data_IF_391818654307
#
_entry.id   IF_391818654307
#
_cell.length_a   1.000
_cell.length_b   1.000
_cell.length_c   1.000
_cell.angle_alpha   90.00
_cell.angle_beta   90.00
_cell.angle_gamma   90.00
#
_symmetry.space_group_name_H-M   'P 1'
#
loop_
_entity.id
_entity.type
_entity.pdbx_description
1 polymer ?
#
# COMPACT_ATOMS: atom_id res chain seq x y z
N UNK A 1 -4.88 -12.66 -3.82
CA UNK A 1 -4.11 -14.04 -3.20
C UNK A 1 -3.20 -14.54 -4.31
N UNK A 2 -3.38 -14.15 -5.63
CA UNK A 2 -2.83 -14.76 -6.61
C UNK A 2 -3.74 -15.83 -7.10
N UNK A 3 -5.15 -15.96 -6.51
CA UNK A 3 -6.11 -17.19 -7.23
C UNK A 3 -7.03 -16.72 -8.57
N UNK A 4 -6.61 -15.96 -9.17
CA UNK A 4 -7.78 -15.30 -10.26
C UNK A 4 -8.89 -15.00 -10.38
N UNK A 5 -9.18 -15.01 -9.05
CA UNK A 5 -10.81 -14.16 -8.47
C UNK A 5 -10.48 -12.78 -7.93
N UNK A 6 -11.48 -11.69 -7.97
CA UNK A 6 -11.42 -10.68 -7.21
C UNK A 6 -11.34 -10.63 -5.44
N UNK A 7 -10.28 -10.14 -4.84
CA UNK A 7 -10.37 -9.61 -3.86
C UNK A 7 -11.15 -8.77 -3.11
N UNK A 8 -11.31 -8.24 -1.98
CA UNK A 8 -12.23 -6.75 -1.82
C UNK A 8 -10.93 -6.96 -0.12
N UNK A 9 -10.15 -5.42 0.03
CA UNK A 9 -9.78 -4.63 1.37
C UNK A 9 -10.58 -3.56 1.83
N UNK A 10 -11.26 -3.61 2.52
CA UNK A 10 -12.10 -2.82 3.50
C UNK A 10 -11.35 -1.91 4.44
N UNK A 11 -10.73 -0.53 4.52
CA UNK A 11 -10.26 -0.23 5.14
C UNK A 11 -11.23 0.88 6.39
N UNK A 12 -10.75 0.92 7.77
CA UNK A 12 -11.88 1.53 8.92
C UNK A 12 -10.96 2.18 9.65
N UNK A 13 -11.71 3.73 10.16
CA UNK A 13 -11.01 4.06 11.02
C UNK A 13 -12.29 3.98 12.53
N UNK A 14 -11.96 3.75 13.50
CA UNK A 14 -12.38 3.79 14.59
C UNK A 14 -12.69 5.30 15.25
N UNK A 15 -13.38 6.21 15.03
CA UNK A 15 -13.89 7.61 15.36
C UNK A 15 -14.67 7.82 16.98
N UNK A 16 -13.82 8.18 17.54
CA UNK A 16 -14.30 8.88 18.96
C UNK A 16 -14.10 9.55 19.75
N UNK A 17 -14.33 10.00 21.07
CA UNK A 17 -13.03 11.41 21.83
C UNK A 17 -11.96 10.70 22.11
N UNK A 18 -11.61 9.22 22.39
CA UNK A 18 -9.69 9.03 22.92
C UNK A 18 -9.22 9.12 21.67
N UNK A 19 -9.86 8.31 20.50
CA UNK A 19 -8.85 8.55 19.18
C UNK A 19 -8.49 10.18 18.46
N UNK A 20 -9.67 10.76 19.08
CA UNK A 20 -10.15 12.28 18.77
C UNK A 20 -8.82 12.54 18.81
N UNK A 21 -8.69 12.94 20.57
CA UNK A 21 -7.24 13.56 21.58
C UNK A 21 -6.31 12.55 21.45
N UNK A 22 -6.21 11.40 20.74
CA UNK A 22 -4.59 10.94 20.10
C UNK A 22 -4.20 11.71 19.08
N UNK A 23 -5.33 11.39 17.89
CA UNK A 23 -5.00 12.37 16.80
C UNK A 23 -4.56 13.87 17.30
N UNK A 24 -4.73 14.50 18.12
CA UNK A 24 -4.64 15.87 17.89
C UNK A 24 -3.32 15.83 18.94
N UNK A 25 -3.28 14.87 19.67
CA UNK A 25 -1.76 14.90 20.54
C UNK A 25 -0.54 14.21 19.81
N UNK A 26 -0.85 13.38 19.38
CA UNK A 26 0.57 11.93 18.63
C UNK A 26 0.29 12.71 17.07
N UNK A 27 -0.92 13.10 16.34
CA UNK A 27 -1.12 13.50 15.00
C UNK A 27 -1.03 11.78 14.26
N UNK A 28 -1.18 10.44 15.19
CA UNK A 28 -1.70 9.54 14.67
C UNK A 28 -3.25 9.30 14.01
N UNK A 29 -3.27 8.63 13.15
CA UNK A 29 -4.24 7.95 12.76
C UNK A 29 -4.50 6.57 12.72
N UNK A 30 -5.49 5.31 13.42
CA UNK A 30 -5.01 4.02 14.18
C UNK A 30 -6.14 4.02 12.45
N UNK A 31 -5.42 3.33 11.71
CA UNK A 31 -6.63 2.79 10.42
C UNK A 31 -6.25 0.44 10.58
N UNK A 32 -7.37 0.07 10.59
CA UNK A 32 -7.97 -1.36 10.23
C UNK A 32 -7.68 -1.54 8.68
N UNK A 33 -7.41 -2.90 8.59
CA UNK A 33 -7.71 -3.14 7.52
C UNK A 33 -8.42 -4.58 7.93
N UNK A 34 -9.72 -4.89 6.63
CA UNK A 34 -10.14 -6.38 6.52
C UNK A 34 -9.97 -6.92 5.21
N UNK A 35 -9.15 -8.33 5.17
CA UNK A 35 -9.25 -8.63 3.45
C UNK A 35 -10.18 -9.69 3.49
N UNK A 36 -11.05 -9.58 2.47
CA UNK A 36 -11.69 -10.46 2.16
C UNK A 36 -11.45 -11.12 0.60
N UNK A 37 -11.39 -12.56 0.62
CA UNK A 37 -10.55 -13.30 -0.48
C UNK A 37 -12.10 -13.95 -1.42
N UNK A 38 -12.04 -13.51 -2.37
CA UNK A 38 -13.32 -14.14 -3.50
C UNK A 38 -13.20 -15.60 -3.90
N UNK A 39 -14.47 -15.77 -3.78
CA UNK A 39 -14.01 -17.06 -4.74
C UNK A 39 -15.62 -17.80 -5.29
N UNK A 40 -15.57 -18.01 -6.70
CA UNK A 40 -16.54 -18.49 -7.49
C UNK A 40 -16.76 -20.02 -7.09
N UNK A 41 -17.75 -20.34 -7.28
CA UNK A 41 -18.95 -19.01 -7.43
C UNK A 41 -19.52 -19.00 -6.20
N UNK A 42 -18.77 -18.68 -4.65
CA UNK A 42 -19.28 -18.85 -3.52
C UNK A 42 -19.54 -17.50 -3.18
N UNK A 43 -18.29 -16.42 -3.19
CA UNK A 43 -18.40 -14.89 -3.41
C UNK A 43 -17.55 -14.47 -2.28
N UNK A 44 -17.91 -13.83 -1.37
CA UNK A 44 -17.18 -13.22 -0.62
C UNK A 44 -17.27 -13.69 0.88
N UNK A 45 -16.44 -14.49 1.69
CA UNK A 45 -16.76 -14.83 2.99
C UNK A 45 -17.39 -14.10 4.40
N UNK A 46 -18.23 -14.13 4.81
CA UNK A 46 -18.58 -13.35 6.04
C UNK A 46 -17.70 -12.66 7.08
N UNK A 47 -16.58 -13.09 7.16
CA UNK A 47 -15.62 -13.20 8.08
C UNK A 47 -14.65 -12.77 7.15
N UNK A 48 -13.72 -11.38 7.86
CA UNK A 48 -12.50 -11.30 6.98
C UNK A 48 -11.40 -12.00 7.20
N UNK A 49 -11.12 -12.55 6.25
CA UNK A 49 -9.46 -13.90 6.29
C UNK A 49 -8.21 -13.16 6.43
N UNK A 50 -8.35 -11.66 6.61
CA UNK A 50 -6.99 -11.03 7.26
C UNK A 50 -7.52 -10.04 7.64
N UNK A 51 -6.36 -9.79 8.60
CA UNK A 51 -6.63 -8.27 9.60
C UNK A 51 -5.90 -7.73 9.25
N UNK A 52 -5.16 -6.20 9.82
CA UNK A 52 -4.31 -5.65 9.28
C UNK A 52 -4.32 -4.12 10.50
N UNK A 53 -3.66 -3.70 11.06
CA UNK A 53 -3.75 -2.30 12.32
C UNK A 53 -2.05 -1.52 11.48
N UNK A 54 -3.09 -0.32 10.88
CA UNK A 54 -1.94 0.81 10.46
C UNK A 54 -1.98 1.92 11.10
N UNK A 55 -0.24 2.70 11.12
CA UNK A 55 -0.59 3.90 11.88
C UNK A 55 -0.27 5.20 10.55
N UNK A 56 -1.37 6.14 10.47
CA UNK A 56 -1.18 6.69 9.42
C UNK A 56 -1.03 8.47 9.87
N UNK A 57 0.22 9.01 9.62
CA UNK A 57 0.92 10.34 10.43
C UNK A 57 0.02 11.53 9.42
N UNK A 58 -0.30 12.36 10.38
CA UNK A 58 -0.72 13.87 10.16
C UNK A 58 0.37 14.59 10.02
N UNK A 59 0.74 15.36 8.51
CA UNK A 59 1.62 16.27 8.63
C UNK A 59 1.10 17.29 9.35
N UNK A 60 1.64 18.23 10.45
CA UNK A 60 1.11 19.39 10.51
C UNK A 60 1.88 20.75 9.94
N UNK A 61 2.55 20.57 9.04
CA UNK A 61 2.94 21.49 7.79
C UNK A 61 2.16 21.71 7.01
N UNK A 62 1.63 20.53 6.34
CA UNK A 62 0.41 20.20 5.80
C UNK A 62 -0.90 19.90 6.13
N UNK A 63 -1.94 21.10 7.08
CA UNK A 63 -2.84 20.22 8.13
C UNK A 63 -4.04 20.30 7.11
N UNK A 64 -4.37 20.48 5.93
CA UNK A 64 -5.19 19.96 4.63
C UNK A 64 -4.80 18.87 3.87
N UNK A 65 -3.53 18.28 4.19
CA UNK A 65 -3.55 17.13 3.34
C UNK A 65 -3.13 15.99 4.82
N UNK A 66 -3.70 14.80 4.66
CA UNK A 66 -3.41 13.29 5.50
C UNK A 66 -2.14 13.12 4.56
N UNK A 67 -0.96 12.41 5.22
CA UNK A 67 0.09 11.73 4.38
C UNK A 67 0.35 10.57 4.95
N UNK A 68 0.74 9.86 3.74
CA UNK A 68 1.26 7.57 4.36
C UNK A 68 0.44 7.55 3.73
N UNK A 69 1.52 6.73 2.98
CA UNK A 69 0.97 5.93 1.76
C UNK A 69 0.12 4.58 2.60
N UNK A 70 -1.22 4.77 1.60
CA UNK A 70 -2.07 3.22 1.40
C UNK A 70 -1.41 2.15 0.91
N UNK A 71 -1.34 1.18 2.00
CA UNK A 71 -0.49 -0.49 1.43
C UNK A 71 -1.70 -0.19 0.26
N UNK A 72 -0.33 -1.19 -0.61
CA UNK A 72 -1.25 -2.11 -2.25
C UNK A 72 -0.36 -3.20 -2.05
N UNK A 73 -1.64 -4.09 -2.36
CA UNK A 73 -0.97 -5.66 -2.86
C UNK A 73 -2.00 -6.20 -4.21
N UNK A 74 -1.93 -5.13 -4.75
CA UNK A 74 -2.61 -5.38 -6.63
C UNK A 74 -0.92 -5.64 -7.14
N UNK A 75 -0.09 -5.58 -6.91
CA UNK A 75 1.05 -5.72 -7.90
C UNK A 75 2.27 -7.17 -7.67
N UNK A 76 2.59 -7.38 -8.69
CA UNK A 76 3.59 -8.95 -8.21
C UNK A 76 4.79 -8.53 -9.07
N UNK A 77 5.80 -7.88 -8.57
CA UNK A 77 7.16 -7.35 -8.82
C UNK A 77 7.65 -8.29 -8.98
N UNK A 78 7.61 -9.61 -8.48
CA UNK A 78 9.04 -10.80 -8.85
C UNK A 78 8.53 -11.45 -9.80
N UNK A 79 7.12 -11.51 -10.39
CA UNK A 79 6.36 -12.70 -10.96
C UNK A 79 5.96 -13.63 -10.72
N UNK A 80 6.18 -14.04 -9.61
CA UNK A 80 6.06 -15.34 -9.21
C UNK A 80 4.50 -15.88 -9.04
N UNK A 81 3.49 -15.01 -9.19
CA UNK A 81 2.20 -15.46 -8.86
C UNK A 81 1.57 -14.62 -7.51
N UNK A 82 2.05 -14.42 -6.99
CA UNK A 82 2.08 -14.34 -5.29
C UNK A 82 2.08 -12.68 -5.49
N UNK A 83 1.00 -11.99 -4.89
CA UNK A 83 0.82 -10.87 -4.70
C UNK A 83 1.71 -10.07 -3.66
N UNK A 84 2.14 -8.84 -4.09
CA UNK A 84 3.25 -8.21 -3.01
C UNK A 84 2.64 -7.36 -2.69
N UNK A 85 3.41 -6.60 -1.78
CA UNK A 85 2.82 -5.25 -0.36
C UNK A 85 4.00 -4.61 -0.87
N UNK A 86 3.43 -3.03 -1.40
CA UNK A 86 3.50 -1.84 -1.34
C UNK A 86 3.16 -1.07 -0.13
N UNK A 87 4.40 -0.56 0.70
CA UNK A 87 4.07 -0.01 2.20
C UNK A 87 4.64 1.62 2.32
N UNK A 88 4.21 2.09 3.02
CA UNK A 88 5.30 3.39 3.56
C UNK A 88 6.42 2.54 4.27
N UNK A 89 7.38 3.19 4.39
CA UNK A 89 8.45 3.19 4.94
C UNK A 89 9.04 4.57 5.48
N UNK A 90 8.51 5.02 6.49
CA UNK A 90 8.70 6.44 7.45
C UNK A 90 7.76 7.12 6.53
N UNK A 91 8.52 8.81 6.22
CA UNK A 91 7.49 9.93 5.43
C UNK A 91 7.91 9.98 4.46
N UNK A 92 8.77 9.61 3.57
CA UNK A 92 9.36 10.61 2.26
C UNK A 92 9.78 8.78 1.78
N UNK A 93 9.43 7.32 2.23
CA UNK A 93 9.94 6.51 1.29
C UNK A 93 9.10 5.55 1.62
N UNK A 94 8.60 4.60 0.73
CA UNK A 94 7.91 3.45 0.32
C UNK A 94 8.83 2.28 0.46
N UNK A 95 8.56 0.81 0.92
CA UNK A 95 9.43 -0.26 0.83
C UNK A 95 7.95 -1.16 -0.03
N UNK A 96 8.78 -2.00 -0.77
CA UNK A 96 8.02 -3.52 -1.44
C UNK A 96 8.24 -4.28 -0.66
N UNK A 97 7.63 -5.57 -0.19
CA UNK A 97 7.72 -6.60 0.51
C UNK A 97 6.87 -7.71 -0.38
N UNK A 98 7.98 -9.13 -0.99
CA UNK A 98 7.15 -9.79 -1.59
C UNK A 98 6.46 -10.48 -0.81
N UNK A 99 5.67 -10.94 -1.90
CA UNK A 99 4.46 -11.80 -1.38
C UNK A 99 4.63 -13.07 -1.12
N UNK A 100 4.33 -13.78 0.78
CA UNK A 100 4.97 -15.38 0.58
C UNK A 100 3.57 -16.14 0.55
N UNK A 101 4.18 -17.41 0.54
CA UNK A 101 2.70 -18.74 0.56
C UNK A 101 1.94 -18.30 1.92
N UNK A 102 0.62 -18.70 1.50
CA UNK A 102 -0.67 -18.98 2.61
C UNK A 102 -0.68 -16.80 3.28
N UNK A 103 -0.56 -16.27 2.18
CA UNK A 103 -1.20 -14.45 2.63
C UNK A 103 -0.18 -13.91 3.21
N UNK A 104 0.80 -14.07 2.80
CA UNK A 104 2.40 -13.81 3.98
C UNK A 104 3.02 -12.11 3.12
N UNK A 105 3.82 -11.53 3.82
CA UNK A 105 4.86 -10.82 3.06
C UNK A 105 6.16 -11.01 3.75
N UNK A 106 6.94 -11.03 3.19
CA UNK A 106 8.49 -10.77 3.55
C UNK A 106 8.54 -9.72 4.69
N UNK A 107 9.30 -10.28 5.58
CA UNK A 107 9.74 -9.14 6.59
C UNK A 107 10.53 -8.02 6.28
N UNK A 108 11.53 -8.63 5.55
CA UNK A 108 12.60 -7.58 5.17
C UNK A 108 11.81 -6.90 3.55
N UNK A 109 12.30 -5.83 3.30
CA UNK A 109 11.77 -5.12 2.33
C UNK A 109 12.54 -5.69 0.95
N UNK A 110 12.06 -5.82 -0.19
CA UNK A 110 12.93 -6.15 -1.57
C UNK A 110 13.30 -5.10 -1.77
N UNK A 111 12.80 -3.80 -1.47
CA UNK A 111 13.04 -2.82 -2.56
C UNK A 111 12.61 -1.38 -1.60
N UNK A 112 13.50 -0.50 -1.52
CA UNK A 112 12.81 0.74 -0.79
C UNK A 112 13.05 1.84 -1.80
N UNK A 113 11.87 2.78 -1.91
CA UNK A 113 12.18 3.80 -3.16
C UNK A 113 11.97 4.70 -2.29
N UNK A 114 12.77 6.41 -2.31
CA UNK A 114 12.31 7.34 -2.71
C UNK A 114 10.81 7.93 -2.94
N UNK A 115 10.17 7.94 -2.00
CA UNK A 115 8.49 8.48 -2.62
C UNK A 115 8.39 9.90 -1.79
N UNK A 116 8.66 10.99 -1.90
CA UNK A 116 8.07 11.87 -0.74
C UNK A 116 6.90 12.36 -0.85
N UNK A 117 5.81 12.41 -0.27
CA UNK A 117 4.88 13.32 -0.27
C UNK A 117 3.87 12.29 -1.43
N UNK A 118 4.37 11.04 -1.59
CA UNK A 118 3.35 9.96 -2.36
C UNK A 118 1.88 9.69 -1.29
N UNK A 119 0.77 9.70 -1.87
CA UNK A 119 -0.23 9.31 -0.74
C UNK A 119 -0.81 7.43 -1.04
N UNK A 120 -0.22 7.49 -2.19
CA UNK A 120 -1.25 6.95 -3.21
C UNK A 120 -0.01 5.99 -4.58
N UNK A 121 0.10 4.99 -4.38
CA UNK A 121 0.95 4.04 -5.23
C UNK A 121 -0.18 3.20 -5.85
N UNK A 122 0.08 2.68 -7.66
CA UNK A 122 -0.58 2.22 -8.46
C UNK A 122 0.68 0.97 -8.76
N UNK A 123 0.63 -0.29 -8.97
CA UNK A 123 1.24 -1.49 -9.38
C UNK A 123 1.03 -1.43 -10.72
N UNK A 124 1.68 -1.56 -11.76
CA UNK A 124 1.34 -1.65 -13.17
C UNK A 124 2.43 -1.53 -14.07
N UNK A 125 2.29 -2.38 -15.50
CA UNK A 125 3.58 -2.42 -16.84
C UNK A 125 3.41 -1.11 -17.28
N UNK A 126 3.93 -0.12 -17.10
CA UNK A 126 4.00 1.13 -17.56
C UNK A 126 4.70 1.67 -18.76
N UNK A 127 5.69 0.60 -18.73
CA UNK A 127 6.51 0.49 -19.88
C UNK A 127 6.44 -0.28 -21.34
N UNK A 128 5.72 -1.11 -20.63
CA UNK A 128 5.34 -2.76 -21.24
C UNK A 128 6.13 -3.72 -21.53
N UNK A 129 7.02 -3.60 -20.40
CA UNK A 129 8.18 -4.65 -20.65
C UNK A 129 7.79 -5.58 -20.13
N UNK A 130 6.46 -5.83 -19.33
CA UNK A 130 5.63 -6.86 -18.90
C UNK A 130 5.90 -7.22 -17.44
N UNK A 131 6.86 -6.69 -16.85
CA UNK A 131 7.29 -5.92 -15.00
C UNK A 131 6.35 -5.54 -14.58
N UNK A 132 6.17 -5.44 -13.26
CA UNK A 132 5.26 -4.82 -12.78
C UNK A 132 5.73 -3.52 -12.64
N UNK A 133 5.52 -1.93 -12.56
CA UNK A 133 6.45 -1.03 -12.23
C UNK A 133 5.51 -0.46 -11.31
N UNK A 134 5.77 1.03 -10.96
CA UNK A 134 4.95 1.73 -9.80
C UNK A 134 5.10 2.93 -9.93
N UNK A 135 3.68 3.68 -10.27
CA UNK A 135 3.31 5.44 -10.36
C UNK A 135 2.61 5.48 -9.42
N UNK A 136 2.80 6.99 -8.92
CA UNK A 136 2.19 7.71 -7.67
C UNK A 136 2.05 8.85 -8.12
N UNK A 137 1.34 9.85 -7.77
CA UNK A 137 1.14 11.18 -7.87
C UNK A 137 1.62 11.81 -6.22
N UNK A 138 2.76 13.11 -6.06
CA UNK A 138 2.94 13.52 -5.43
C UNK A 138 1.94 14.98 -5.17
N UNK A 139 1.36 14.77 -4.30
CA UNK A 139 0.71 16.43 -4.54
C UNK A 139 0.70 17.49 -3.63
N UNK A 140 1.47 18.73 -4.28
CA UNK A 140 1.82 20.14 -3.89
C UNK A 140 0.88 20.73 -3.92
N UNK A 141 0.71 22.47 -3.10
CA UNK A 141 0.10 23.31 -3.59
C UNK A 141 -0.02 23.83 -4.35
N UNK A 142 -0.84 23.90 -5.64
CA UNK A 142 -0.79 24.50 -6.85
C UNK A 142 -0.06 23.66 -7.83
N UNK A 143 0.67 22.55 -7.65
CA UNK A 143 0.96 21.89 -8.74
C UNK A 143 0.92 20.10 -8.24
N UNK A 144 1.08 18.80 -9.26
CA UNK A 144 0.70 17.79 -9.25
C UNK A 144 2.12 17.53 -9.72
N UNK A 145 3.25 16.40 -9.19
CA UNK A 145 4.00 15.51 -10.01
C UNK A 145 3.85 13.90 -9.99
N UNK A 146 3.58 13.49 -11.12
CA UNK A 146 3.48 12.14 -11.21
C UNK A 146 5.22 11.33 -11.46
N UNK A 147 5.30 10.30 -10.57
CA UNK A 147 6.36 9.74 -9.89
C UNK A 147 6.48 8.26 -10.76
N UNK A 148 7.33 8.03 -11.37
CA UNK A 148 6.97 6.49 -12.16
C UNK A 148 8.67 5.70 -11.71
N UNK A 149 8.22 4.88 -11.18
CA UNK A 149 9.91 3.79 -11.19
C UNK A 149 9.35 2.72 -11.81
N UNK A 150 10.23 2.80 -12.90
CA UNK A 150 10.43 1.45 -13.91
C UNK A 150 11.02 0.31 -13.01
N UNK A 151 10.99 -0.64 -13.39
CA UNK A 151 11.67 -2.18 -13.02
C UNK A 151 12.60 -2.79 -14.23
N UNK A 152 13.54 -2.97 -13.93
CA UNK A 152 13.95 -3.02 -15.03
C UNK A 152 14.64 -4.76 -15.00
N UNK A 153 15.00 -5.46 -15.74
CA UNK A 153 15.66 -6.65 -15.35
C UNK A 153 16.81 -6.59 -14.55
N UNK A 154 16.89 -7.55 -13.75
CA UNK A 154 17.92 -7.77 -12.63
C UNK A 154 19.05 -7.75 -13.07
N UNK A 155 20.04 -6.24 -13.26
CA UNK A 155 21.35 -6.41 -13.01
C UNK A 155 21.78 -7.51 -12.75
N UNK A 156 22.45 -8.22 -13.81
CA UNK A 156 23.79 -9.37 -12.92
C UNK A 156 24.85 -8.66 -12.53
N UNK A 157 25.42 -8.70 -11.35
CA UNK A 157 26.15 -7.85 -10.54
C UNK A 157 27.37 -8.17 -11.06
#
# INVERSE_FOLDING_TARGET
DGDGYADVTVWSVKMGLLPLVEILLRRIVHIKSHSYYGTWPKGFPAKAASEGNFELHLDSDRPDYIRGLMPNTEGDFNRDGIKDLVAAKGEDRLAIYLGLPARKFDVRPWVVLDAPGINYVRPEDVDGNGLCDLYGYQVEKGFSRLHVWLQGPAEKP
#
